data_IF_857318485555
#
_entry.id   IF_857318485555
#
_cell.length_a   1.000
_cell.length_b   1.000
_cell.length_c   1.000
_cell.angle_alpha   90.00
_cell.angle_beta   90.00
_cell.angle_gamma   90.00
#
_symmetry.space_group_name_H-M   'P 1'
#
loop_
_entity.id
_entity.type
_entity.pdbx_description
1 polymer ?
#
# COMPACT_ATOMS: atom_id res chain seq x y z
N UNK A 1 83.02 23.50 79.47
CA UNK A 1 82.45 22.46 79.82
C UNK A 1 81.22 22.00 80.35
N UNK A 2 80.58 21.68 79.17
CA UNK A 2 79.21 20.32 79.50
C UNK A 2 79.08 20.42 78.24
N UNK A 3 79.31 18.90 77.94
CA UNK A 3 79.29 17.88 77.54
C UNK A 3 77.78 17.05 77.05
N UNK A 4 76.62 17.20 76.20
CA UNK A 4 75.67 16.73 76.59
C UNK A 4 75.40 15.44 75.12
N UNK A 5 74.61 14.41 75.43
CA UNK A 5 75.02 13.06 74.49
C UNK A 5 74.56 12.83 73.30
N UNK A 6 74.71 12.07 72.57
CA UNK A 6 74.46 11.31 70.99
C UNK A 6 73.17 10.55 71.28
N UNK A 7 71.94 10.73 70.93
CA UNK A 7 71.25 9.90 70.94
C UNK A 7 70.98 8.75 70.74
N UNK A 8 70.91 7.56 71.07
CA UNK A 8 70.82 6.19 70.29
C UNK A 8 69.66 5.92 69.47
N UNK A 9 70.39 6.14 68.11
CA UNK A 9 68.93 5.09 66.92
C UNK A 9 68.57 4.06 67.18
N UNK A 10 66.78 3.38 67.81
CA UNK A 10 67.05 1.96 68.33
C UNK A 10 66.67 1.58 66.89
N UNK A 11 67.29 0.52 65.81
CA UNK A 11 67.27 0.08 64.74
C UNK A 11 65.78 -1.00 64.47
N UNK A 12 65.76 -1.58 65.56
CA UNK A 12 64.94 -2.55 65.54
C UNK A 12 63.12 -1.79 65.69
N UNK A 13 62.66 -0.67 66.28
CA UNK A 13 61.38 -0.45 66.08
C UNK A 13 61.11 0.44 64.62
N UNK A 14 62.24 0.68 63.73
CA UNK A 14 61.94 1.34 62.53
C UNK A 14 61.18 -0.13 61.56
N UNK A 15 62.37 -1.17 61.90
CA UNK A 15 61.90 -2.16 61.01
C UNK A 15 61.00 -2.80 61.15
N UNK A 16 60.16 -3.20 62.87
CA UNK A 16 58.73 -3.13 63.14
C UNK A 16 57.66 -2.62 62.50
N UNK A 17 57.93 -1.34 62.63
CA UNK A 17 57.11 -0.36 61.87
C UNK A 17 56.42 -0.75 60.39
N UNK A 18 58.08 -0.57 59.41
CA UNK A 18 58.35 -1.02 57.98
C UNK A 18 57.70 -2.54 57.83
N UNK A 19 58.08 -3.55 58.50
CA UNK A 19 57.24 -4.51 58.72
C UNK A 19 56.08 -4.89 58.60
N UNK A 20 55.39 -4.31 59.46
CA UNK A 20 54.01 -4.34 59.89
C UNK A 20 53.14 -3.36 58.72
N UNK A 21 53.90 -2.22 58.43
CA UNK A 21 53.33 -1.72 57.08
C UNK A 21 53.17 -2.22 55.77
N UNK A 22 54.20 -2.87 55.47
CA UNK A 22 54.35 -4.14 54.43
C UNK A 22 53.43 -5.69 54.42
N UNK A 23 52.79 -5.79 55.53
CA UNK A 23 52.23 -6.92 55.64
C UNK A 23 50.68 -6.34 55.56
N UNK A 24 50.32 -5.13 56.01
CA UNK A 24 49.39 -4.36 56.03
C UNK A 24 48.73 -4.03 54.09
N UNK A 25 49.70 -3.65 53.62
CA UNK A 25 49.45 -3.93 52.31
C UNK A 25 49.54 -4.76 51.33
N UNK A 26 50.49 -5.62 52.11
CA UNK A 26 50.00 -6.76 51.03
C UNK A 26 48.58 -7.36 51.53
N UNK A 27 48.35 -7.25 52.56
CA UNK A 27 46.71 -8.00 52.82
C UNK A 27 45.77 -7.12 52.26
N UNK A 28 45.68 -5.52 52.38
CA UNK A 28 44.92 -5.17 51.46
C UNK A 28 45.18 -5.18 49.64
N UNK A 29 46.23 -5.13 49.19
CA UNK A 29 46.20 -5.71 48.04
C UNK A 29 45.38 -7.24 48.01
N UNK A 30 45.86 -7.88 48.30
CA UNK A 30 45.05 -9.07 47.82
C UNK A 30 43.73 -9.16 48.79
N UNK A 31 43.07 -8.49 49.92
CA UNK A 31 41.93 -8.56 49.70
C UNK A 31 41.15 -7.64 48.53
N UNK A 32 41.77 -6.75 48.07
CA UNK A 32 41.37 -5.86 46.70
C UNK A 32 41.27 -6.98 45.10
N UNK A 33 42.32 -7.53 45.33
CA UNK A 33 42.82 -8.12 44.00
C UNK A 33 41.69 -9.33 44.54
N UNK A 34 41.50 -10.29 45.51
CA UNK A 34 40.93 -11.59 45.48
C UNK A 34 39.86 -11.53 45.62
N UNK A 35 39.03 -10.59 46.25
CA UNK A 35 37.60 -10.27 46.56
C UNK A 35 36.78 -9.66 46.87
N UNK A 36 37.55 -8.18 46.30
CA UNK A 36 36.63 -6.88 46.65
C UNK A 36 36.63 -6.65 44.89
N UNK A 37 37.83 -6.93 43.90
CA UNK A 37 38.00 -6.46 42.57
C UNK A 37 36.48 -7.63 41.21
N UNK A 38 36.26 -8.63 41.87
CA UNK A 38 35.91 -9.75 40.80
C UNK A 38 33.88 -9.51 41.95
N UNK A 39 34.30 -9.16 43.20
CA UNK A 39 32.52 -8.62 43.30
C UNK A 39 32.24 -7.32 42.50
N UNK A 40 33.31 -6.35 42.28
CA UNK A 40 33.30 -5.18 41.84
C UNK A 40 32.24 -5.32 40.07
N UNK A 41 33.63 -6.64 39.43
CA UNK A 41 33.32 -7.02 38.12
C UNK A 41 32.42 -7.78 37.54
N UNK A 42 31.73 -8.50 38.85
CA UNK A 42 30.33 -9.05 38.93
C UNK A 42 29.15 -8.43 38.91
N UNK A 43 28.81 -7.83 39.66
CA UNK A 43 27.95 -6.55 39.39
C UNK A 43 27.86 -5.31 38.53
N UNK A 44 29.33 -5.10 38.00
CA UNK A 44 29.60 -4.39 36.90
C UNK A 44 28.66 -5.13 35.58
N UNK A 45 29.00 -6.56 35.81
CA UNK A 45 28.60 -7.12 34.21
C UNK A 45 26.69 -7.39 34.42
N UNK A 46 26.47 -7.64 35.69
CA UNK A 46 25.18 -7.80 36.22
C UNK A 46 24.62 -6.60 35.52
N UNK A 47 25.01 -5.04 36.30
CA UNK A 47 24.09 -4.10 36.08
C UNK A 47 24.25 -4.05 34.37
N UNK A 48 25.53 -4.47 33.26
CA UNK A 48 25.38 -4.20 32.31
C UNK A 48 24.52 -5.02 31.50
N UNK A 49 23.99 -5.99 31.83
CA UNK A 49 23.20 -6.82 31.05
C UNK A 49 21.64 -6.65 31.60
N UNK A 50 21.59 -6.08 32.89
CA UNK A 50 20.70 -5.21 33.23
C UNK A 50 20.02 -4.37 32.25
N UNK A 51 20.97 -3.32 31.72
CA UNK A 51 20.61 -2.09 30.94
C UNK A 51 20.55 -2.69 29.54
N UNK A 52 21.16 -3.91 28.67
CA UNK A 52 20.59 -4.46 27.15
C UNK A 52 19.40 -4.91 27.28
N UNK A 53 18.20 -3.54 27.04
CA UNK A 53 16.98 -3.98 26.26
C UNK A 53 17.62 -3.55 24.71
N UNK A 54 18.06 -4.40 23.93
CA UNK A 54 18.05 -4.46 22.29
C UNK A 54 16.50 -4.45 21.68
N UNK A 55 16.02 -3.46 21.93
CA UNK A 55 15.22 -3.18 20.89
C UNK A 55 15.36 -2.65 19.10
N UNK A 56 15.76 -3.27 18.53
CA UNK A 56 15.52 -2.88 17.00
C UNK A 56 14.12 -3.12 16.42
N UNK A 57 13.01 -3.03 16.55
CA UNK A 57 11.87 -3.44 16.17
C UNK A 57 11.52 -2.14 15.55
N UNK A 58 11.22 -2.31 13.99
CA UNK A 58 10.77 -1.07 13.10
C UNK A 58 9.15 -1.25 13.54
N UNK A 59 8.83 -1.14 14.48
CA UNK A 59 7.41 -0.40 13.98
C UNK A 59 7.28 1.34 13.98
N UNK A 60 7.00 1.79 13.24
CA UNK A 60 7.07 3.10 13.05
C UNK A 60 5.46 3.36 13.53
N UNK A 61 5.26 3.62 14.87
CA UNK A 61 4.33 4.57 15.36
C UNK A 61 3.20 3.89 16.14
N UNK A 62 3.29 2.62 16.57
CA UNK A 62 3.47 1.74 18.04
C UNK A 62 4.33 0.98 18.91
N UNK A 63 3.79 0.96 19.97
CA UNK A 63 3.95 0.24 20.70
C UNK A 63 4.04 -1.71 20.06
N UNK A 64 2.94 -1.83 18.95
CA UNK A 64 2.51 -3.24 19.08
C UNK A 64 3.67 -3.87 17.97
N UNK A 65 3.46 -5.29 18.17
CA UNK A 65 5.05 -6.00 17.82
C UNK A 65 4.23 -6.07 15.96
N UNK A 66 5.51 -5.56 15.27
CA UNK A 66 5.39 -5.72 13.25
C UNK A 66 4.72 -7.13 13.14
N UNK A 67 4.32 -7.15 11.73
CA UNK A 67 3.70 -8.24 11.08
C UNK A 67 4.72 -8.99 10.88
N UNK A 68 5.02 -10.61 11.22
CA UNK A 68 6.01 -11.13 11.24
C UNK A 68 6.99 -11.59 9.68
N UNK A 69 5.88 -11.33 8.77
CA UNK A 69 6.49 -11.23 7.34
C UNK A 69 6.49 -9.64 7.23
N UNK A 70 6.67 -8.84 7.48
CA UNK A 70 6.78 -7.65 7.36
C UNK A 70 8.46 -6.64 7.60
N UNK A 71 9.09 -6.32 6.69
CA UNK A 71 10.66 -5.90 7.12
C UNK A 71 9.99 -4.58 7.48
N UNK A 72 8.96 -3.75 7.26
CA UNK A 72 8.74 -2.84 7.49
C UNK A 72 7.00 -2.49 7.92
N UNK A 73 6.46 -2.38 9.26
CA UNK A 73 5.27 -2.46 9.11
C UNK A 73 4.91 -0.99 9.84
N UNK A 74 4.03 -0.42 9.49
CA UNK A 74 3.48 1.32 9.56
C UNK A 74 1.95 1.15 10.49
N UNK A 75 1.90 1.07 11.79
CA UNK A 75 0.84 1.30 12.43
C UNK A 75 1.20 2.03 13.59
N UNK A 76 -0.48 2.75 13.77
CA UNK A 76 0.14 3.99 14.85
C UNK A 76 -1.03 3.89 15.59
N UNK A 77 -2.11 2.92 15.52
CA UNK A 77 -3.01 2.54 16.89
C UNK A 77 -2.80 1.00 17.65
N UNK A 78 -3.50 0.49 18.48
CA UNK A 78 -3.40 -0.71 19.22
C UNK A 78 -4.38 -1.67 18.10
N UNK A 79 -5.22 -1.21 17.87
CA UNK A 79 -5.56 -2.34 16.95
C UNK A 79 -5.24 -2.87 15.96
N UNK A 80 -4.02 -2.98 15.71
CA UNK A 80 -2.63 -3.11 14.31
C UNK A 80 -3.42 -1.77 13.35
N UNK A 81 -3.76 -0.86 12.92
CA UNK A 81 -4.21 -0.20 12.38
C UNK A 81 -3.31 1.17 12.06
N UNK A 82 -3.74 1.95 10.97
CA UNK A 82 -3.15 3.68 10.92
C UNK A 82 -4.52 4.32 11.11
N UNK A 83 -3.98 5.49 11.17
CA UNK A 83 -4.89 6.55 10.28
C UNK A 83 -3.80 7.75 9.95
N UNK A 84 -2.28 7.67 9.94
CA UNK A 84 -1.73 8.05 8.90
C UNK A 84 -0.74 6.99 7.59
N UNK A 85 -0.05 7.34 6.46
CA UNK A 85 0.28 6.63 5.24
C UNK A 85 1.95 6.80 5.25
N UNK A 86 2.21 6.04 4.05
CA UNK A 86 3.65 6.02 3.69
C UNK A 86 3.60 7.12 2.74
N UNK A 87 4.09 8.78 3.38
CA UNK A 87 4.61 9.38 1.63
C UNK A 87 6.11 8.83 0.64
N UNK A 88 5.45 8.21 -0.49
CA UNK A 88 6.58 8.06 -1.34
C UNK A 88 7.51 9.75 -1.68
N UNK A 89 8.60 9.01 -2.12
CA UNK A 89 9.34 9.90 -2.69
C UNK A 89 8.32 10.62 -4.22
N UNK A 90 8.56 11.88 -4.65
CA UNK A 90 7.63 12.93 -5.17
C UNK A 90 8.68 13.09 -6.44
N UNK A 91 8.14 12.71 -7.62
CA UNK A 91 8.71 13.26 -8.66
C UNK A 91 8.24 13.40 -9.59
N UNK A 92 9.03 14.24 -10.65
CA UNK A 92 8.24 14.40 -11.76
C UNK A 92 8.75 13.82 -12.59
N UNK A 93 8.14 12.60 -13.72
CA UNK A 93 8.17 11.69 -14.47
C UNK A 93 8.37 12.42 -15.84
N UNK A 94 8.80 12.06 -16.74
CA UNK A 94 8.73 12.60 -17.83
C UNK A 94 8.45 11.64 -19.04
N UNK A 95 8.41 10.54 -18.94
CA UNK A 95 7.51 9.37 -19.67
C UNK A 95 7.88 8.13 -18.75
N UNK A 96 7.20 7.10 -19.61
CA UNK A 96 7.04 6.04 -18.72
C UNK A 96 8.62 5.08 -19.21
N UNK A 97 9.49 5.18 -20.61
CA UNK A 97 10.34 4.89 -20.73
C UNK A 97 11.81 5.37 -20.33
N UNK A 98 11.85 6.52 -19.74
CA UNK A 98 12.72 7.30 -19.15
C UNK A 98 12.96 7.31 -18.13
N UNK A 99 14.21 6.86 -17.59
CA UNK A 99 14.59 6.38 -16.03
C UNK A 99 14.79 7.43 -15.80
N UNK A 100 14.38 8.97 -15.94
CA UNK A 100 14.78 10.01 -15.15
C UNK A 100 13.71 10.12 -13.95
N UNK A 101 13.69 10.73 -12.96
CA UNK A 101 14.93 10.97 -12.05
C UNK A 101 16.07 10.79 -11.67
N UNK A 102 15.80 8.93 -12.01
CA UNK A 102 16.83 8.38 -11.75
C UNK A 102 18.15 8.40 -13.05
N UNK A 103 19.12 7.60 -12.62
CA UNK A 103 20.34 8.39 -13.44
C UNK A 103 20.37 6.39 -14.27
N UNK A 104 19.39 5.30 -13.90
CA UNK A 104 18.79 4.27 -14.86
C UNK A 104 17.74 3.88 -13.99
N UNK A 105 16.62 2.76 -14.51
CA UNK A 105 16.02 1.95 -14.01
C UNK A 105 16.36 0.99 -13.00
N UNK A 106 15.62 1.51 -12.34
CA UNK A 106 16.09 0.32 -10.94
C UNK A 106 14.67 -0.50 -10.39
N UNK A 107 14.51 -2.08 -10.50
CA UNK A 107 13.81 -2.75 -10.29
C UNK A 107 12.92 -2.43 -9.02
N UNK A 108 11.77 -2.26 -8.54
CA UNK A 108 11.34 -2.47 -7.36
C UNK A 108 11.02 -0.80 -6.73
N UNK A 109 11.78 -0.19 -7.17
CA UNK A 109 11.64 1.43 -7.06
C UNK A 109 10.27 1.98 -7.09
N UNK A 110 9.76 2.21 -6.16
CA UNK A 110 8.28 3.27 -6.22
C UNK A 110 8.22 4.39 -5.88
N UNK A 111 7.47 4.95 -6.62
CA UNK A 111 7.54 6.47 -6.17
C UNK A 111 5.89 7.41 -6.96
N UNK A 112 5.73 8.27 -6.47
CA UNK A 112 4.16 9.38 -6.52
C UNK A 112 4.52 10.44 -7.98
N UNK A 113 4.38 10.03 -8.98
CA UNK A 113 4.19 11.44 -9.98
C UNK A 113 3.19 11.92 -10.19
N UNK A 114 3.80 13.55 -9.60
CA UNK A 114 2.87 14.82 -9.37
C UNK A 114 2.30 15.25 -10.25
N UNK A 115 2.85 15.78 -11.71
CA UNK A 115 1.74 15.87 -12.76
C UNK A 115 1.88 15.17 -13.94
N UNK A 116 1.36 15.43 -15.26
CA UNK A 116 1.19 14.57 -16.19
C UNK A 116 2.10 15.29 -17.17
N UNK A 117 2.94 14.08 -17.84
CA UNK A 117 3.49 14.74 -19.42
C UNK A 117 4.10 13.52 -20.17
N UNK A 118 4.73 13.77 -21.14
CA UNK A 118 4.17 12.47 -22.06
C UNK A 118 3.16 11.48 -21.86
N UNK A 119 3.27 10.52 -21.77
CA UNK A 119 2.49 9.40 -21.31
C UNK A 119 2.50 8.94 -19.93
N UNK A 120 2.81 9.48 -19.14
CA UNK A 120 2.70 9.42 -17.45
C UNK A 120 1.77 10.54 -17.03
N UNK A 121 0.77 9.87 -16.28
CA UNK A 121 0.03 11.04 -15.05
C UNK A 121 0.21 10.86 -13.89
N UNK A 122 -0.88 12.01 -13.49
CA UNK A 122 -0.61 11.75 -11.78
C UNK A 122 -0.43 10.60 -11.27
N UNK A 123 0.13 9.91 -10.24
CA UNK A 123 -0.20 8.42 -9.41
C UNK A 123 1.16 8.00 -9.01
N UNK A 124 0.83 6.49 -8.45
CA UNK A 124 1.81 5.85 -7.76
C UNK A 124 2.55 5.21 -9.34
N UNK A 125 3.75 5.00 -9.44
CA UNK A 125 4.29 4.19 -10.37
C UNK A 125 5.60 3.26 -9.65
N UNK A 126 6.06 2.10 -10.15
CA UNK A 126 6.95 1.33 -9.82
C UNK A 126 7.93 0.95 -11.28
N UNK A 127 8.96 1.08 -10.73
CA UNK A 127 10.40 0.86 -12.33
C UNK A 127 10.34 -0.29 -11.99
N UNK A 128 10.28 -1.25 -13.42
CA UNK A 128 10.24 -2.88 -13.36
C UNK A 128 11.57 -2.69 -14.01
N UNK A 129 12.29 -2.24 -14.01
CA UNK A 129 14.02 -2.30 -14.00
C UNK A 129 14.07 -2.17 -15.87
N UNK A 130 12.67 -1.69 -16.55
CA UNK A 130 13.52 -1.12 -17.98
C UNK A 130 12.16 0.40 -17.87
N UNK A 131 11.44 0.42 -17.24
CA UNK A 131 10.51 1.40 -17.31
C UNK A 131 9.72 1.69 -16.15
N UNK A 132 9.00 2.94 -15.93
CA UNK A 132 8.26 3.52 -15.16
C UNK A 132 6.64 2.71 -15.50
N UNK A 133 6.02 1.78 -14.55
CA UNK A 133 4.82 1.22 -14.87
C UNK A 133 3.88 1.82 -13.64
N UNK A 134 2.85 2.26 -14.11
CA UNK A 134 1.55 2.90 -13.08
C UNK A 134 1.27 1.54 -12.16
N UNK A 135 0.90 2.59 -11.06
CA UNK A 135 0.38 1.20 -10.04
C UNK A 135 -1.04 1.59 -10.16
N UNK A 136 -2.11 1.61 -11.08
CA UNK A 136 -3.43 1.44 -10.85
C UNK A 136 -4.01 -0.10 -11.22
N UNK A 137 -4.95 -0.28 -10.48
CA UNK A 137 -6.17 -1.53 -10.58
C UNK A 137 -6.18 -1.23 -12.02
N UNK A 138 -5.79 -1.94 -12.79
CA UNK A 138 -5.47 -2.42 -14.22
C UNK A 138 -6.86 -3.25 -14.18
N UNK A 139 -7.98 -1.98 -14.60
CA UNK A 139 -9.02 -2.78 -14.98
C UNK A 139 -9.81 -1.81 -16.10
N UNK A 140 -9.42 -1.53 -17.51
CA UNK A 140 -10.64 -1.42 -18.29
C UNK A 140 -11.32 -2.36 -18.17
N UNK A 141 -11.98 -2.74 -17.62
CA UNK A 141 -13.63 -3.44 -17.41
C UNK A 141 -14.45 -3.15 -18.25
N UNK A 142 -14.73 -3.97 -19.18
CA UNK A 142 -16.15 -4.01 -19.57
C UNK A 142 -16.51 -4.99 -19.64
N UNK A 143 -17.83 -5.37 -20.08
CA UNK A 143 -19.13 -6.54 -20.10
C UNK A 143 -19.95 -5.86 -20.62
N UNK A 144 -20.39 -6.97 -21.88
CA UNK A 144 -21.33 -6.68 -22.53
C UNK A 144 -22.67 -7.04 -21.99
N UNK A 145 -23.71 -5.59 -22.25
CA UNK A 145 -24.52 -5.76 -21.86
C UNK A 145 -25.88 -6.87 -21.97
N UNK A 146 -26.71 -7.48 -21.08
CA UNK A 146 -27.42 -8.85 -20.95
C UNK A 146 -28.44 -8.72 -22.28
N UNK A 147 -28.90 -9.55 -23.42
CA UNK A 147 -29.54 -9.32 -24.39
C UNK A 147 -30.88 -8.61 -23.80
N UNK A 148 -31.58 -7.60 -24.58
CA UNK A 148 -33.09 -7.23 -24.26
C UNK A 148 -33.46 -7.22 -25.90
N UNK A 149 -34.88 -7.16 -25.44
CA UNK A 149 -35.86 -6.83 -26.83
C UNK A 149 -35.76 -5.16 -27.55
N UNK A 150 -35.33 -5.11 -28.39
CA UNK A 150 -35.84 -3.76 -29.35
C UNK A 150 -37.01 -3.53 -29.63
N UNK A 151 -37.71 -2.35 -29.15
CA UNK A 151 -39.25 -2.61 -30.28
C UNK A 151 -38.68 -1.89 -31.65
N UNK A 152 -39.71 -2.20 -32.06
CA UNK A 152 -39.90 -1.66 -33.82
C UNK A 152 -40.98 -1.36 -34.09
N UNK A 153 -41.78 -1.13 -33.46
CA UNK A 153 -43.14 -1.26 -33.28
C UNK A 153 -43.69 0.45 -32.77
N UNK A 154 -43.97 1.35 -33.46
CA UNK A 154 -44.28 2.17 -33.02
C UNK A 154 -45.28 2.82 -31.85
N UNK A 155 -45.94 1.79 -31.97
CA UNK A 155 -47.33 1.16 -31.14
C UNK A 155 -46.63 1.34 -29.40
N UNK A 156 -45.05 0.89 -28.95
CA UNK A 156 -43.87 0.43 -27.93
C UNK A 156 -43.97 1.72 -27.08
N UNK A 157 -43.96 2.17 -26.02
CA UNK A 157 -44.03 3.11 -24.96
C UNK A 157 -42.79 3.73 -25.24
N UNK A 158 -41.77 3.01 -25.88
CA UNK A 158 -40.16 3.43 -25.89
C UNK A 158 -39.97 4.94 -27.10
N UNK A 159 -41.14 4.74 -28.25
CA UNK A 159 -41.54 5.39 -28.89
C UNK A 159 -42.24 6.40 -28.72
N UNK A 160 -41.38 8.11 -28.70
CA UNK A 160 -41.53 9.39 -28.81
C UNK A 160 -40.74 9.95 -29.72
N UNK A 161 -41.52 11.18 -29.98
CA UNK A 161 -41.45 12.04 -31.08
C UNK A 161 -40.17 11.79 -31.97
N UNK A 162 -40.80 10.38 -32.86
CA UNK A 162 -40.42 9.85 -33.94
C UNK A 162 -38.80 9.15 -33.31
N UNK A 163 -38.10 8.97 -32.07
CA UNK A 163 -37.38 7.73 -31.61
C UNK A 163 -37.80 6.77 -31.19
N UNK A 164 -37.44 6.15 -30.67
CA UNK A 164 -37.06 4.86 -29.68
C UNK A 164 -36.14 5.45 -28.74
N UNK A 165 -36.60 5.15 -27.49
CA UNK A 165 -35.79 5.70 -26.55
C UNK A 165 -35.79 4.65 -25.13
N UNK A 166 -34.87 4.22 -25.59
CA UNK A 166 -33.94 2.61 -24.10
C UNK A 166 -33.10 3.60 -22.76
N UNK A 167 -33.72 3.16 -21.84
CA UNK A 167 -32.67 3.51 -20.27
C UNK A 167 -31.82 2.76 -20.65
N UNK A 168 -30.54 2.26 -20.72
CA UNK A 168 -29.94 0.64 -20.67
C UNK A 168 -29.70 0.55 -19.74
N UNK A 169 -29.48 1.08 -18.52
CA UNK A 169 -28.59 1.19 -17.34
C UNK A 169 -29.50 0.39 -16.70
N UNK A 170 -31.25 0.98 -16.84
CA UNK A 170 -32.15 0.72 -16.04
C UNK A 170 -32.76 -0.86 -16.65
N UNK A 171 -32.41 -1.38 -17.63
CA UNK A 171 -32.89 -2.71 -18.33
C UNK A 171 -31.42 -3.68 -17.63
N UNK A 172 -30.33 -3.25 -17.67
CA UNK A 172 -29.39 -3.62 -17.30
C UNK A 172 -29.37 -4.39 -15.78
N UNK A 173 -30.08 -3.37 -15.22
CA UNK A 173 -30.55 -3.21 -13.62
C UNK A 173 -31.65 -4.54 -13.52
N UNK A 174 -32.75 -4.46 -13.89
CA UNK A 174 -34.05 -5.38 -13.94
C UNK A 174 -33.74 -6.43 -14.16
N UNK A 175 -32.45 -6.87 -15.17
CA UNK A 175 -32.09 -8.24 -15.71
C UNK A 175 -31.19 -8.91 -15.01
N UNK A 176 -30.49 -7.90 -13.96
CA UNK A 176 -29.15 -8.75 -12.78
C UNK A 176 -30.27 -8.80 -11.41
N UNK A 177 -30.92 -7.71 -11.56
CA UNK A 177 -32.16 -8.16 -10.34
C UNK A 177 -33.07 -9.45 -10.13
N UNK A 178 -33.31 -9.93 -11.21
CA UNK A 178 -34.17 -10.64 -11.91
C UNK A 178 -34.05 -11.76 -12.23
N UNK A 179 -32.73 -12.41 -11.79
CA UNK A 179 -32.31 -13.19 -12.68
C UNK A 179 -32.57 -14.71 -11.92
N UNK A 180 -32.48 -15.49 -12.67
CA UNK A 180 -32.45 -16.92 -12.18
C UNK A 180 -31.70 -17.51 -12.09
N UNK A 181 -31.10 -18.03 -10.70
CA UNK A 181 -29.72 -18.30 -10.22
C UNK A 181 -29.52 -20.05 -9.37
N UNK A 182 -28.25 -20.77 -9.94
CA UNK A 182 -28.31 -21.20 -8.74
C UNK A 182 -28.43 -21.37 -7.52
N UNK A 183 -28.92 -22.63 -6.61
CA UNK A 183 -28.94 -22.28 -5.26
C UNK A 183 -27.62 -21.87 -4.37
N UNK A 184 -26.52 -21.61 -4.48
CA UNK A 184 -25.56 -21.50 -3.67
C UNK A 184 -25.26 -20.18 -4.22
N UNK A 185 -25.98 -19.82 -5.73
CA UNK A 185 -24.96 -18.02 -5.89
C UNK A 185 -25.88 -16.76 -5.00
N UNK A 186 -24.81 -16.14 -5.02
CA UNK A 186 -25.05 -14.71 -4.89
C UNK A 186 -25.83 -13.99 -5.65
N UNK A 187 -25.91 -12.78 -5.59
CA UNK A 187 -26.24 -11.31 -6.72
C UNK A 187 -25.46 -10.85 -7.19
N UNK A 188 -26.15 -10.97 -8.64
CA UNK A 188 -24.71 -10.19 -10.16
C UNK A 188 -24.52 -8.68 -9.62
N UNK A 189 -23.45 -8.29 -9.64
CA UNK A 189 -22.77 -7.09 -8.95
C UNK A 189 -23.66 -6.35 -9.97
N UNK A 190 -23.92 -5.24 -9.77
CA UNK A 190 -25.03 -3.57 -10.38
C UNK A 190 -23.76 -2.68 -10.29
N UNK A 191 -23.61 -1.96 -11.24
CA UNK A 191 -22.23 -0.63 -11.14
C UNK A 191 -23.70 0.39 -11.37
N UNK A 192 -23.55 1.50 -10.47
CA UNK A 192 -24.57 2.88 -10.89
C UNK A 192 -23.69 3.51 -12.10
N UNK A 193 -24.94 3.93 -13.04
CA UNK A 193 -25.04 4.42 -14.27
C UNK A 193 -23.71 5.25 -14.44
N UNK A 194 -23.48 6.38 -13.42
CA UNK A 194 -22.90 7.39 -13.02
C UNK A 194 -20.83 6.64 -13.44
N UNK A 195 -20.81 5.40 -13.12
CA UNK A 195 -19.71 4.56 -13.21
C UNK A 195 -19.77 3.73 -14.71
N UNK A 196 -20.44 3.83 -15.23
CA UNK A 196 -19.74 3.08 -16.89
C UNK A 196 -20.35 4.52 -17.52
N UNK A 197 -19.89 3.69 -19.07
CA UNK A 197 -19.38 4.15 -20.23
C UNK A 197 -20.14 3.27 -21.23
N UNK A 198 -20.96 3.69 -21.93
CA UNK A 198 -21.95 2.90 -22.81
C UNK A 198 -21.40 2.85 -24.61
N UNK A 199 -21.58 1.76 -24.78
CA UNK A 199 -21.08 1.69 -26.23
C UNK A 199 -21.90 0.92 -27.09
N UNK A 200 -22.60 1.42 -28.69
CA UNK A 200 -23.23 0.01 -29.33
C UNK A 200 -21.75 -0.46 -30.01
N UNK A 201 -21.20 -1.49 -30.27
CA UNK A 201 -20.35 -1.63 -31.13
C UNK A 201 -21.13 -2.48 -32.06
N UNK A 202 -22.22 -2.78 -32.41
CA UNK A 202 -22.91 -3.23 -33.76
C UNK A 202 -24.27 -2.83 -33.95
N UNK A 203 -24.75 -2.73 -34.83
CA UNK A 203 -26.46 -2.69 -34.93
C UNK A 203 -26.68 -3.22 -36.73
N UNK A 204 -28.10 -3.66 -37.03
CA UNK A 204 -28.03 -4.17 -38.25
C UNK A 204 -28.60 -2.80 -39.04
N UNK A 205 -27.63 -1.94 -39.66
CA UNK A 205 -27.80 -0.71 -40.63
C UNK A 205 -28.85 -0.99 -41.59
N UNK A 206 -29.69 -1.99 -41.57
CA UNK A 206 -30.77 -2.48 -42.81
C UNK A 206 -31.87 -1.67 -41.91
N UNK A 207 -32.29 -2.02 -40.37
CA UNK A 207 -33.29 -2.21 -40.05
C UNK A 207 -32.99 -0.23 -38.91
N UNK A 208 -31.85 -0.65 -38.30
CA UNK A 208 -32.08 0.55 -37.73
C UNK A 208 -31.01 1.49 -38.17
N UNK A 209 -31.60 2.87 -37.85
CA UNK A 209 -30.46 4.06 -38.43
C UNK A 209 -30.90 4.93 -36.92
N UNK A 210 -30.22 6.20 -37.40
CA UNK A 210 -29.68 7.27 -36.43
C UNK A 210 -29.53 6.61 -34.78
N UNK A 211 -28.70 6.20 -34.84
CA UNK A 211 -28.46 5.46 -34.06
C UNK A 211 -27.38 6.09 -32.85
N UNK A 212 -27.57 6.68 -31.70
CA UNK A 212 -26.91 7.64 -30.39
C UNK A 212 -27.39 6.94 -29.30
N UNK A 213 -25.98 7.11 -28.12
CA UNK A 213 -26.23 7.35 -26.90
C UNK A 213 -25.82 8.21 -26.11
N UNK A 214 -26.59 8.40 -25.49
CA UNK A 214 -26.16 10.06 -24.17
C UNK A 214 -24.78 9.52 -22.89
N UNK A 215 -24.57 10.32 -22.56
CA UNK A 215 -24.15 10.56 -20.86
C UNK A 215 -24.30 9.45 -19.83
N UNK A 216 -26.05 9.44 -19.78
CA UNK A 216 -26.67 9.18 -19.14
C UNK A 216 -27.30 7.62 -19.43
N UNK A 217 -26.71 7.30 -20.73
CA UNK A 217 -27.13 5.97 -21.09
C UNK A 217 -28.55 5.62 -21.80
N UNK A 218 -28.86 6.59 -22.25
CA UNK A 218 -30.38 6.72 -23.05
C UNK A 218 -29.75 6.41 -24.92
N UNK A 219 -30.44 5.16 -25.12
CA UNK A 219 -30.23 4.59 -26.39
C UNK A 219 -30.95 5.11 -26.82
N UNK A 220 -30.96 6.11 -28.01
CA UNK A 220 -31.86 6.51 -29.04
C UNK A 220 -31.87 6.06 -30.67
N UNK A 221 -32.92 5.09 -31.06
CA UNK A 221 -32.88 5.11 -32.76
C UNK A 221 -34.15 5.22 -33.18
N UNK A 222 -33.93 4.92 -34.97
CA UNK A 222 -35.46 5.24 -35.45
C UNK A 222 -35.30 3.91 -36.46
N UNK A 223 -36.41 3.31 -36.75
CA UNK A 223 -36.21 1.83 -38.18
C UNK A 223 -36.59 2.87 -39.13
N UNK A 224 -35.71 2.13 -39.82
CA UNK A 224 -36.14 2.65 -41.71
C UNK A 224 -37.02 1.71 -42.03
N UNK A 225 -37.74 2.53 -42.92
CA UNK A 225 -38.69 2.24 -44.11
C UNK A 225 -38.53 0.81 -44.62
N UNK A 226 -39.46 0.20 -44.82
CA UNK A 226 -39.12 -0.95 -45.49
C UNK A 226 -38.27 -2.21 -45.04
N UNK A 227 -38.28 -2.48 -43.34
CA UNK A 227 -37.25 -2.84 -43.24
C UNK A 227 -37.72 -4.48 -42.98
N UNK A 228 -36.67 -5.37 -42.92
CA UNK A 228 -36.95 -7.24 -42.81
C UNK A 228 -36.07 -7.30 -41.93
N UNK A 229 -37.00 -8.10 -41.05
CA UNK A 229 -36.69 -8.44 -39.87
C UNK A 229 -36.02 -9.93 -40.13
N UNK A 230 -34.62 -10.24 -39.54
CA UNK A 230 -34.24 -11.40 -39.86
C UNK A 230 -33.51 -12.16 -38.32
N UNK A 231 -33.11 -12.91 -38.49
CA UNK A 231 -32.05 -13.63 -37.48
C UNK A 231 -30.90 -12.41 -37.26
N UNK A 232 -30.78 -11.69 -38.08
CA UNK A 232 -29.18 -10.28 -38.19
C UNK A 232 -29.96 -8.82 -37.28
N UNK A 233 -31.26 -8.78 -37.39
CA UNK A 233 -32.22 -7.59 -36.56
C UNK A 233 -31.52 -7.23 -35.26
N UNK A 234 -30.95 -7.33 -34.58
CA UNK A 234 -30.13 -7.07 -33.56
C UNK A 234 -29.18 -6.13 -32.79
N UNK A 235 -28.78 -5.55 -31.74
CA UNK A 235 -27.24 -4.40 -31.48
C UNK A 235 -26.90 -5.05 -30.84
N UNK A 236 -25.57 -5.23 -30.51
CA UNK A 236 -24.42 -5.15 -29.62
C UNK A 236 -23.81 -4.25 -28.82
N UNK A 237 -24.24 -4.58 -27.65
CA UNK A 237 -23.82 -3.56 -26.60
C UNK A 237 -22.87 -3.68 -25.61
N UNK A 238 -21.95 -2.92 -24.92
CA UNK A 238 -20.94 -2.77 -24.15
C UNK A 238 -21.06 -2.27 -23.15
N UNK A 239 -20.96 -2.17 -21.68
CA UNK A 239 -20.44 -1.09 -20.70
C UNK A 239 -18.89 -0.99 -20.48
N UNK A 240 -18.24 -0.17 -19.95
CA UNK A 240 -17.27 -0.11 -19.72
C UNK A 240 -16.76 0.93 -17.79
N UNK A 241 -16.66 -0.18 -17.13
CA UNK A 241 -16.16 0.76 -15.71
C UNK A 241 -15.07 1.38 -16.13
N UNK A 242 -15.91 3.10 -15.47
CA UNK A 242 -15.10 4.30 -14.93
C UNK A 242 -13.76 4.24 -13.94
#
# INVERSE_FOLDING_TARGET
>A
MHIIPQGYNRPNIIIYRQMTYRINQSIRTKLYTKVLSPILLLNLFLLLQALSTLSAQVTIGSNVAPNESALLDLKNKADETSNKGLLMPRVHLQSTDESTPLSAHVKGMTVYNLAPKGDVVEGFYYNNGSKWVRLIPETDVFFYMPSIMLPLSESDPSFSSGFFKIQLHQKYEEQFTTSTKSPAATTLPIYDSNRLEFFVLYYDNNVFEQVTIDDGGVLSYRIKPDYEVSEKTFMNIAFKVK
#
